data_IF_388421093839
#
_entry.id   IF_388421093839
#
_cell.length_a   1.000
_cell.length_b   1.000
_cell.length_c   1.000
_cell.angle_alpha   90.00
_cell.angle_beta   90.00
_cell.angle_gamma   90.00
#
_symmetry.space_group_name_H-M   'P 1'
#
loop_
_entity.id
_entity.type
_entity.pdbx_description
1 polymer ?
#
# COMPACT_ATOMS: atom_id res chain seq x y z
N UNK A 1 14.77 19.26 -12.40
CA UNK A 1 13.84 19.22 -11.70
C UNK A 1 12.71 18.49 -13.08
N UNK A 2 13.04 18.98 -14.19
CA UNK A 2 12.11 17.89 -15.21
C UNK A 2 12.32 16.96 -14.98
N UNK A 3 14.02 16.33 -14.89
CA UNK A 3 14.70 15.66 -15.20
C UNK A 3 13.97 14.37 -14.49
N UNK A 4 14.02 14.85 -13.32
CA UNK A 4 13.37 13.87 -12.25
C UNK A 4 11.86 13.51 -12.66
N UNK A 5 11.40 14.68 -12.83
CA UNK A 5 9.97 13.84 -13.15
C UNK A 5 9.84 12.97 -14.39
N UNK A 6 10.48 13.25 -15.81
CA UNK A 6 10.97 12.24 -16.38
C UNK A 6 10.79 11.25 -15.77
N UNK A 7 12.34 10.70 -14.89
CA UNK A 7 12.71 9.47 -14.78
C UNK A 7 11.59 9.06 -14.03
N UNK A 8 10.46 10.05 -13.08
CA UNK A 8 9.88 8.96 -12.17
C UNK A 8 8.56 8.46 -13.43
N UNK A 9 8.22 9.44 -14.48
CA UNK A 9 7.63 9.26 -15.30
C UNK A 9 7.68 7.24 -16.15
N UNK A 10 9.01 7.50 -16.14
CA UNK A 10 9.26 6.29 -16.99
C UNK A 10 10.14 5.00 -16.27
N UNK A 11 10.06 5.45 -15.04
CA UNK A 11 9.78 4.37 -14.29
C UNK A 11 8.88 3.64 -12.97
N UNK A 12 7.72 4.71 -13.18
CA UNK A 12 6.23 4.16 -12.80
C UNK A 12 5.85 2.73 -14.20
N UNK A 13 6.05 2.77 -15.15
CA UNK A 13 5.23 1.95 -16.19
C UNK A 13 6.25 0.96 -16.00
N UNK A 14 7.71 1.14 -16.00
CA UNK A 14 8.11 -0.09 -16.18
C UNK A 14 8.23 -0.75 -14.63
N UNK A 15 8.43 0.03 -13.67
CA UNK A 15 9.11 -0.53 -12.97
C UNK A 15 7.89 -1.05 -11.71
N UNK A 16 7.05 -1.77 -11.88
CA UNK A 16 6.54 -2.35 -11.25
C UNK A 16 7.34 -2.95 -10.03
N UNK A 17 8.91 -3.36 -10.49
CA UNK A 17 9.83 -4.36 -10.22
C UNK A 17 10.84 -2.86 -9.41
N UNK A 18 11.05 -1.85 -10.03
CA UNK A 18 11.92 -1.16 -10.15
C UNK A 18 11.60 -0.40 -8.75
N UNK A 19 10.81 -0.07 -8.49
CA UNK A 19 9.69 0.94 -7.20
C UNK A 19 10.00 0.45 -5.79
N UNK A 20 10.57 -0.98 -5.73
CA UNK A 20 10.85 -1.32 -4.74
C UNK A 20 11.58 -0.33 -3.64
N UNK A 21 12.74 0.03 -4.35
CA UNK A 21 13.74 0.53 -3.69
C UNK A 21 13.89 2.62 -4.18
N UNK A 22 14.09 3.08 -2.85
CA UNK A 22 13.90 4.67 -3.51
C UNK A 22 15.91 4.29 -3.66
N UNK A 23 16.68 5.19 -4.11
CA UNK A 23 17.32 5.27 -4.31
C UNK A 23 18.03 6.68 -4.37
N UNK A 24 17.25 7.63 -4.66
CA UNK A 24 17.48 9.14 -4.60
C UNK A 24 16.68 9.71 -2.98
N UNK A 25 16.69 10.57 -3.05
CA UNK A 25 15.94 11.63 -2.09
C UNK A 25 14.33 11.72 -1.93
N UNK A 26 13.66 11.66 -2.82
CA UNK A 26 12.69 11.36 -2.92
C UNK A 26 11.76 11.31 -4.25
N UNK A 27 10.71 11.23 -4.39
CA UNK A 27 9.84 10.97 -5.20
C UNK A 27 8.60 11.44 -5.25
N UNK A 28 8.25 11.83 -6.65
CA UNK A 28 6.84 12.33 -6.60
C UNK A 28 6.11 11.79 -7.33
N UNK A 29 4.82 11.12 -7.47
CA UNK A 29 3.67 10.65 -7.50
C UNK A 29 2.12 11.30 -8.34
N UNK A 30 2.04 11.01 -9.21
CA UNK A 30 0.70 11.69 -9.52
C UNK A 30 -0.10 10.55 -9.35
N UNK A 31 -1.05 10.68 -8.34
CA UNK A 31 -1.59 9.36 -7.60
C UNK A 31 -2.54 8.91 -8.99
N UNK A 32 -3.41 10.08 -9.21
CA UNK A 32 -4.75 9.69 -10.56
C UNK A 32 -4.13 8.89 -11.73
N UNK A 33 -2.55 8.64 -12.10
CA UNK A 33 -2.38 8.37 -13.13
C UNK A 33 -2.01 6.87 -12.82
N UNK A 34 -1.62 6.85 -11.58
CA UNK A 34 -1.27 5.21 -11.22
C UNK A 34 -2.34 4.87 -11.05
N UNK A 35 -3.39 4.81 -10.61
CA UNK A 35 -4.54 4.75 -10.52
C UNK A 35 -5.46 4.32 -11.69
N UNK A 36 -4.97 5.16 -12.83
CA UNK A 36 -5.75 4.93 -13.80
C UNK A 36 -4.32 3.63 -14.50
N UNK A 37 -3.48 4.14 -14.58
CA UNK A 37 -2.62 2.76 -14.82
C UNK A 37 -2.83 1.51 -14.20
N UNK A 38 -3.30 1.35 -13.32
CA UNK A 38 -3.75 0.31 -12.61
C UNK A 38 -4.74 -0.40 -13.07
N UNK A 39 -5.72 0.54 -13.37
CA UNK A 39 -6.66 0.35 -13.14
C UNK A 39 -7.28 -0.46 -14.77
N UNK A 40 -5.94 -0.46 -15.72
CA UNK A 40 -5.84 -1.13 -16.96
C UNK A 40 -5.45 -2.60 -16.49
N UNK A 41 -4.59 -2.96 -15.53
CA UNK A 41 -3.75 -3.79 -15.11
C UNK A 41 -4.91 -4.90 -14.73
N UNK A 42 -5.94 -3.85 -13.98
CA UNK A 42 -6.82 -4.73 -13.21
C UNK A 42 -7.63 -5.57 -13.77
N UNK A 43 -8.13 -5.13 -15.52
CA UNK A 43 -9.04 -5.42 -16.16
C UNK A 43 -8.15 -6.67 -16.98
N UNK A 44 -7.20 -6.88 -16.89
CA UNK A 44 -6.55 -8.16 -17.06
C UNK A 44 -6.13 -9.27 -16.37
N UNK A 45 -6.30 -9.20 -15.11
CA UNK A 45 -6.51 -9.79 -13.92
C UNK A 45 -7.54 -10.19 -13.80
N UNK A 46 -7.57 -11.89 -12.94
CA UNK A 46 -8.96 -13.18 -13.08
C UNK A 46 -9.32 -12.62 -11.02
N UNK A 47 -7.98 -11.99 -10.15
CA UNK A 47 -8.00 -11.83 -8.88
C UNK A 47 -8.76 -11.16 -8.68
N UNK A 48 -9.49 -10.00 -9.26
CA UNK A 48 -10.07 -9.20 -8.61
C UNK A 48 -9.11 -7.81 -7.99
N UNK A 49 -7.89 -7.95 -8.30
CA UNK A 49 -6.93 -6.77 -7.37
C UNK A 49 -6.03 -6.72 -8.48
N UNK A 50 -5.46 -5.35 -8.24
CA UNK A 50 -4.06 -5.14 -8.33
C UNK A 50 -3.21 -3.92 -7.61
N UNK A 51 -1.79 -4.38 -7.73
CA UNK A 51 -1.15 -3.81 -6.81
C UNK A 51 0.39 -2.99 -7.18
N UNK A 52 0.39 -2.07 -6.75
CA UNK A 52 1.94 -1.65 -7.12
C UNK A 52 2.31 -0.90 -6.24
N UNK A 53 4.14 -1.45 -5.85
CA UNK A 53 4.63 -0.46 -5.06
C UNK A 53 4.88 0.79 -5.14
N UNK A 54 4.95 1.96 -4.99
CA UNK A 54 5.09 3.43 -5.34
C UNK A 54 6.19 3.35 -4.55
N UNK A 55 6.57 3.17 -3.50
CA UNK A 55 7.92 3.37 -2.65
C UNK A 55 7.80 2.49 -1.83
N UNK A 56 9.52 2.05 -1.44
CA UNK A 56 9.62 1.32 -0.64
C UNK A 56 11.30 1.76 0.00
N UNK A 57 11.23 2.22 1.01
CA UNK A 57 12.43 2.23 1.78
C UNK A 57 12.72 1.95 2.68
N UNK A 58 13.90 1.82 4.17
CA UNK A 58 14.30 0.57 5.06
C UNK A 58 12.90 0.14 6.06
N UNK A 59 12.26 1.91 6.05
CA UNK A 59 10.84 2.07 6.86
C UNK A 59 9.16 2.32 6.63
N UNK A 60 9.78 1.93 5.66
CA UNK A 60 8.41 2.69 4.91
C UNK A 60 7.80 1.79 3.50
N UNK A 61 6.56 1.67 3.69
CA UNK A 61 6.68 1.18 1.88
C UNK A 61 5.04 1.73 1.47
N UNK A 62 4.63 1.97 0.34
CA UNK A 62 3.85 2.67 -0.22
C UNK A 62 3.25 2.13 -1.27
N UNK A 63 1.82 1.45 -1.09
CA UNK A 63 1.47 0.35 -2.46
C UNK A 63 0.20 0.86 -2.56
N UNK A 64 0.16 1.28 -4.01
CA UNK A 64 -1.31 1.69 -4.14
C UNK A 64 -2.00 0.35 -4.95
N UNK A 65 -3.16 0.29 -4.15
CA UNK A 65 -3.94 -1.32 -4.23
C UNK A 65 -5.26 -1.08 -4.98
N UNK A 66 -5.37 -1.43 -5.89
CA UNK A 66 -7.33 -1.74 -6.71
C UNK A 66 -8.24 -3.01 -6.67
N UNK A 67 -8.66 -2.20 -5.84
CA UNK A 67 -9.64 -3.92 -5.63
C UNK A 67 -10.87 -3.73 -6.32
N UNK A 68 -11.63 -5.03 -6.96
CA UNK A 68 -12.98 -4.45 -7.09
C UNK A 68 -14.15 -5.04 -5.96
N UNK A 69 -15.16 -5.11 -5.93
CA UNK A 69 -16.60 -5.18 -5.10
C UNK A 69 -16.64 -6.36 -4.31
N UNK A 70 -16.50 -6.42 -3.49
CA UNK A 70 -16.74 -8.18 -2.57
C UNK A 70 -15.74 -8.82 -2.81
N UNK A 71 -14.22 -8.28 -2.98
CA UNK A 71 -13.06 -8.79 -3.32
C UNK A 71 -12.28 -8.75 -1.53
N UNK A 72 -11.51 -9.36 -0.92
CA UNK A 72 -10.73 -9.30 -0.22
C UNK A 72 -9.46 -9.55 -0.19
N UNK A 73 -8.84 -8.81 0.61
CA UNK A 73 -7.59 -9.30 1.26
C UNK A 73 -7.10 -9.10 2.32
N UNK A 74 -6.12 -9.89 3.17
CA UNK A 74 -5.55 -10.18 3.98
C UNK A 74 -3.96 -9.62 4.22
N UNK A 75 -3.68 -8.28 4.10
CA UNK A 75 -2.37 -7.99 4.16
C UNK A 75 -1.51 -8.52 5.46
N UNK A 76 -0.31 -8.95 5.47
CA UNK A 76 0.17 -9.52 6.42
C UNK A 76 0.56 -8.51 7.65
N UNK A 77 0.59 -8.69 8.43
CA UNK A 77 0.67 -7.47 9.80
C UNK A 77 2.41 -7.50 10.00
N UNK A 78 2.76 -6.28 10.18
CA UNK A 78 4.11 -5.62 10.55
C UNK A 78 4.21 -5.37 11.45
N UNK A 79 5.45 -5.18 12.08
CA UNK A 79 5.59 -4.72 13.42
C UNK A 79 5.35 -3.14 13.89
N UNK A 80 5.64 -2.12 12.96
CA UNK A 80 5.17 -1.20 12.68
C UNK A 80 3.39 -0.84 12.49
N UNK A 81 3.05 0.40 12.63
CA UNK A 81 1.72 0.70 11.91
C UNK A 81 1.53 1.00 10.65
N UNK A 82 -0.06 1.21 10.59
CA UNK A 82 -0.27 0.91 8.72
C UNK A 82 -1.16 2.17 8.50
N UNK A 83 -1.21 2.78 7.82
CA UNK A 83 -2.49 3.41 7.11
C UNK A 83 -3.46 3.19 5.83
N UNK A 84 -4.57 3.06 5.88
CA UNK A 84 -5.02 2.98 4.72
C UNK A 84 -5.69 4.39 4.08
N UNK A 85 -5.40 4.72 2.95
CA UNK A 85 -6.21 6.24 2.60
C UNK A 85 -7.14 5.58 1.14
N UNK A 86 -8.06 6.00 1.18
CA UNK A 86 -9.12 5.85 0.50
C UNK A 86 -8.97 6.90 -0.40
N UNK A 87 -8.78 6.30 -2.19
CA UNK A 87 -8.71 7.15 -3.18
C UNK A 87 -10.09 7.42 -3.54
N UNK A 88 -10.61 6.29 -3.95
CA UNK A 88 -12.12 6.33 -4.79
C UNK A 88 -12.34 5.05 -3.83
N UNK A 89 -14.06 5.13 -3.51
CA UNK A 89 -14.60 3.52 -3.35
C UNK A 89 -14.97 3.84 -1.90
N UNK A 90 -14.80 2.34 -1.47
CA UNK A 90 -15.46 2.26 -0.11
C UNK A 90 -14.88 0.88 0.76
N UNK A 91 -13.99 0.77 1.77
CA UNK A 91 -13.82 -0.38 2.58
C UNK A 91 -13.76 -0.80 3.44
N UNK A 92 -14.05 -1.76 3.79
CA UNK A 92 -14.46 -2.67 5.08
C UNK A 92 -12.92 -2.73 5.55
N UNK A 93 -12.74 -2.39 6.93
CA UNK A 93 -11.14 -2.91 7.61
C UNK A 93 -11.82 -3.37 8.50
N UNK A 94 -11.36 -4.16 8.70
CA UNK A 94 -11.31 -5.49 9.95
C UNK A 94 -10.29 -5.40 10.79
N UNK A 95 -10.00 -4.68 12.16
CA UNK A 95 -8.69 -5.16 12.24
C UNK A 95 -8.83 -5.42 13.94
N UNK A 96 -8.34 -5.88 14.86
CA UNK A 96 -8.44 -6.10 16.29
C UNK A 96 -9.98 -6.31 17.09
N UNK A 97 -10.39 -6.97 15.78
CA UNK A 97 -12.24 -7.35 15.76
C UNK A 97 -13.33 -6.61 15.87
N UNK A 98 -13.00 -5.15 15.52
CA UNK A 98 -13.70 -4.02 14.86
C UNK A 98 -13.77 -3.65 13.32
N UNK A 99 -14.80 -4.02 12.82
CA UNK A 99 -14.65 -3.02 11.81
C UNK A 99 -15.06 -1.68 11.65
N UNK A 100 -14.44 -1.06 10.62
CA UNK A 100 -14.67 0.04 10.08
C UNK A 100 -14.80 0.53 9.06
N UNK A 101 -15.69 1.33 8.39
CA UNK A 101 -16.26 1.12 6.92
C UNK A 101 -14.89 2.63 6.58
N UNK A 102 -14.70 2.76 5.42
CA UNK A 102 -13.63 3.90 4.98
C UNK A 102 -13.79 4.06 3.44
N UNK A 103 -14.24 5.39 3.27
CA UNK A 103 -15.15 5.70 2.01
C UNK A 103 -13.34 6.53 1.82
N UNK A 104 -14.81 7.49 -0.33
CA UNK A 104 -13.45 8.16 -0.72
C UNK A 104 -12.84 9.44 0.48
N UNK A 105 -11.66 9.82 0.32
CA UNK A 105 -11.36 10.39 1.17
C UNK A 105 -10.88 10.84 2.64
N UNK A 106 -11.72 9.23 2.89
CA UNK A 106 -10.98 9.09 4.46
C UNK A 106 -9.90 8.07 4.58
N UNK A 107 -8.95 8.25 6.27
CA UNK A 107 -8.03 7.27 6.02
C UNK A 107 -8.71 7.01 7.29
N UNK A 108 -7.80 5.57 7.14
CA UNK A 108 -7.48 5.20 8.90
C UNK A 108 -6.64 4.50 8.77
N UNK A 109 -5.90 4.76 10.21
CA UNK A 109 -4.43 4.47 10.91
C UNK A 109 -4.84 3.39 11.62
N UNK A 110 -3.88 2.63 11.77
CA UNK A 110 -3.78 1.44 12.28
C UNK A 110 -2.77 1.29 13.62
N UNK A 111 -3.06 0.66 14.53
CA UNK A 111 -1.87 0.29 15.29
C UNK A 111 -0.93 -0.59 15.04
N UNK A 112 0.27 -0.70 15.98
CA UNK A 112 0.94 -1.52 15.55
C UNK A 112 0.49 -3.36 15.51
N UNK A 113 1.19 -3.92 15.01
CA UNK A 113 0.70 -5.36 15.05
C UNK A 113 -0.51 -6.18 14.81
N UNK A 114 -1.47 -5.33 14.00
CA UNK A 114 -2.60 -5.61 14.00
C UNK A 114 -2.24 -6.12 12.61
N UNK A 115 -3.71 -7.59 12.52
CA UNK A 115 -3.81 -7.97 11.03
C UNK A 115 -5.13 -7.71 10.38
N UNK A 116 -5.17 -7.29 9.87
CA UNK A 116 -6.51 -6.86 9.20
C UNK A 116 -6.84 -7.03 7.59
N UNK A 117 -8.10 -7.27 7.86
CA UNK A 117 -9.20 -8.02 6.74
C UNK A 117 -10.04 -6.65 6.22
N UNK A 118 -9.18 -6.43 4.71
CA UNK A 118 -9.80 -5.27 3.98
C UNK A 118 -10.89 -5.96 2.92
N UNK A 119 -12.16 -5.37 2.81
CA UNK A 119 -12.95 -6.06 1.99
C UNK A 119 -13.65 -4.85 1.03
N UNK A 120 -13.62 -4.81 -0.39
CA UNK A 120 -13.99 -3.46 -1.04
C UNK A 120 -15.36 -3.89 -0.41
N UNK A 121 -15.87 -2.54 -0.61
CA UNK A 121 -17.54 -2.71 -0.42
C UNK A 121 -18.41 -1.96 -2.10
N UNK A 122 -17.27 -1.80 -2.56
CA UNK A 122 -17.24 -0.95 -3.68
C UNK A 122 -16.34 -1.17 -4.91
N UNK A 123 -15.47 -1.06 -6.06
CA UNK A 123 -14.42 -1.03 -6.53
C UNK A 123 -13.78 0.34 -5.80
N UNK A 124 -12.61 -0.26 -5.49
CA UNK A 124 -11.77 0.73 -4.56
C UNK A 124 -10.50 0.83 -4.92
N UNK A 125 -10.04 2.29 -4.98
CA UNK A 125 -8.52 2.37 -4.93
C UNK A 125 -7.97 2.70 -3.88
N UNK A 126 -6.75 2.45 -3.44
CA UNK A 126 -6.41 2.84 -1.73
C UNK A 126 -5.07 3.11 -1.95
N UNK A 127 -4.73 3.94 -1.22
CA UNK A 127 -2.86 3.54 -1.01
C UNK A 127 -2.87 3.22 0.37
N UNK A 128 -2.03 1.52 0.54
CA UNK A 128 -1.55 1.45 2.14
C UNK A 128 -0.43 1.81 2.42
N UNK A 129 -0.43 2.44 3.79
CA UNK A 129 1.10 2.76 3.93
C UNK A 129 1.64 1.93 5.04
N UNK A 130 2.73 1.39 4.96
CA UNK A 130 3.43 -0.21 6.13
C UNK A 130 4.67 0.38 6.65
N UNK A 131 4.37 1.08 8.08
CA UNK A 131 5.80 1.44 8.38
C UNK A 131 6.60 0.46 9.37
N UNK A 132 8.04 0.42 9.71
CA UNK A 132 8.53 -0.46 10.46
C UNK A 132 9.45 0.05 10.98
N UNK A 133 9.66 -0.15 12.48
CA UNK A 133 10.74 0.34 13.20
C UNK A 133 12.36 0.78 12.34
N UNK A 134 12.89 1.83 13.21
CA UNK A 134 13.96 2.33 12.40
C UNK A 134 15.21 0.68 12.21
N UNK A 135 15.75 0.98 11.70
CA UNK A 135 16.16 -0.43 11.57
C UNK A 135 15.64 -1.85 11.62
N UNK A 136 15.01 -1.96 10.46
CA UNK A 136 14.05 -2.95 10.40
C UNK A 136 14.57 -4.19 10.22
N UNK A 137 15.99 -4.70 9.99
CA UNK A 137 16.64 -6.05 9.62
C UNK A 137 16.83 -6.26 11.48
N UNK A 138 17.25 -5.24 12.11
CA UNK A 138 17.75 -5.61 13.56
C UNK A 138 16.30 -5.65 14.00
N UNK A 139 15.57 -5.29 13.76
CA UNK A 139 14.39 -5.69 14.61
C UNK A 139 13.78 -6.93 14.40
N UNK A 140 14.00 -7.33 13.16
CA UNK A 140 13.55 -8.65 12.66
C UNK A 140 14.26 -9.79 13.71
N UNK A 141 15.45 -9.56 13.44
CA UNK A 141 16.17 -10.27 14.77
C UNK A 141 15.86 -10.16 16.07
N UNK A 142 16.02 -8.72 16.62
CA UNK A 142 15.41 -8.81 17.87
C UNK A 142 14.26 -9.63 18.41
N UNK A 143 12.57 -9.38 17.36
CA UNK A 143 11.72 -10.33 17.93
C UNK A 143 12.23 -11.74 17.45
N UNK A 144 12.82 -11.65 16.87
CA UNK A 144 12.94 -13.61 17.02
C UNK A 144 13.66 -14.04 18.23
N UNK A 145 14.62 -13.19 18.64
CA UNK A 145 15.40 -13.65 19.59
C UNK A 145 14.60 -13.45 20.81
N UNK A 146 13.97 -12.56 21.16
CA UNK A 146 12.97 -12.34 22.37
C UNK A 146 12.01 -12.47 22.03
N UNK A 147 11.04 -12.97 21.30
CA UNK A 147 9.81 -13.55 21.12
C UNK A 147 9.71 -14.28 22.01
N UNK A 148 9.78 -14.08 22.66
CA UNK A 148 10.02 -13.57 23.15
C UNK A 148 8.75 -13.60 23.43
#
# INVERSE_FOLDING_TARGET
MTTTNKQQHETSGTARRAAHQMSGRGLVFHVADEVDSLRQDLEHTSGGRAAKTLAKTEGLRITLVLIRKDVEMNPEATAGGASIEVLAGRLRVQAGGEPWDVGTGELIALADNLRERITALEETAFLLTVAWPAGAGAWKQEMTGRQL
#
